data_IF_327742080098
#
_entry.id   IF_327742080098
#
_cell.length_a   1.000
_cell.length_b   1.000
_cell.length_c   1.000
_cell.angle_alpha   90.00
_cell.angle_beta   90.00
_cell.angle_gamma   90.00
#
_symmetry.space_group_name_H-M   'P 1'
#
loop_
_entity.id
_entity.type
_entity.pdbx_description
1 polymer ?
#
# COMPACT_ATOMS: atom_id res chain seq x y z
N UNK A 1 -5.40 1.37 -5.24
CA UNK A 1 -4.15 0.39 -4.61
C UNK A 1 -4.85 -0.88 -4.66
N UNK A 2 -4.33 -1.82 -4.72
CA UNK A 2 -4.56 -2.93 -4.10
C UNK A 2 -3.85 -3.88 -2.47
N UNK A 3 -4.24 -3.94 -1.65
CA UNK A 3 -4.53 -4.54 -0.57
C UNK A 3 -4.37 -5.84 0.50
N UNK A 4 -3.39 -6.54 0.65
CA UNK A 4 -3.45 -8.03 1.01
C UNK A 4 -4.78 -7.93 2.29
N UNK A 5 -5.87 -9.20 1.36
CA UNK A 5 -6.62 -9.37 2.41
C UNK A 5 -7.57 -8.28 3.10
N UNK A 6 -7.62 -7.10 2.60
CA UNK A 6 -8.19 -6.15 2.16
C UNK A 6 -9.29 -5.66 0.91
N UNK A 7 -10.58 -5.37 1.78
CA UNK A 7 -11.85 -5.10 0.31
C UNK A 7 -12.14 -6.38 -0.21
N UNK A 8 -11.78 -7.39 0.51
CA UNK A 8 -12.19 -9.27 -0.68
C UNK A 8 -14.17 -9.01 -0.94
N UNK A 9 -13.83 -9.66 -2.40
CA UNK A 9 -15.37 -9.91 -2.52
C UNK A 9 -15.25 -11.69 -3.16
N UNK A 10 -16.56 -11.82 -2.94
CA UNK A 10 -16.72 -12.98 -4.15
C UNK A 10 -17.64 -13.00 -5.26
N UNK A 11 -16.06 -13.70 -6.28
CA UNK A 11 -16.42 -13.66 -7.41
C UNK A 11 -16.54 -15.31 -7.76
N UNK A 12 -17.85 -15.24 -8.46
CA UNK A 12 -18.67 -16.51 -9.10
C UNK A 12 -17.49 -16.85 -10.26
N UNK A 13 -17.07 -18.28 -10.52
CA UNK A 13 -16.09 -18.19 -11.39
C UNK A 13 -16.77 -19.25 -12.53
N UNK A 14 -16.51 -19.24 -13.59
CA UNK A 14 -17.40 -20.28 -14.45
C UNK A 14 -15.99 -21.26 -14.73
N UNK A 15 -16.18 -22.50 -14.64
CA UNK A 15 -15.17 -23.93 -14.90
C UNK A 15 -14.96 -23.59 -16.42
N UNK A 16 -13.56 -24.00 -16.20
CA UNK A 16 -12.79 -24.02 -17.34
C UNK A 16 -12.40 -25.20 -17.83
N UNK A 17 -11.78 -26.11 -18.95
CA UNK A 17 -11.36 -26.87 -19.04
C UNK A 17 -10.03 -27.60 -18.04
N UNK A 18 -9.22 -26.70 -17.66
CA UNK A 18 -8.25 -26.38 -16.69
C UNK A 18 -8.69 -26.03 -15.53
N UNK A 19 -9.44 -25.22 -15.19
CA UNK A 19 -10.05 -24.90 -13.35
C UNK A 19 -11.61 -25.05 -12.93
N UNK A 20 -11.54 -25.61 -12.21
CA UNK A 20 -12.53 -26.12 -11.41
C UNK A 20 -13.46 -24.38 -11.10
N UNK A 21 -15.02 -24.92 -11.68
CA UNK A 21 -15.48 -23.77 -11.11
C UNK A 21 -15.88 -23.44 -9.71
N UNK A 22 -16.21 -21.85 -9.20
CA UNK A 22 -16.67 -21.97 -8.10
C UNK A 22 -16.53 -20.54 -7.39
N UNK A 23 -16.52 -20.52 -6.37
CA UNK A 23 -16.84 -18.85 -5.31
C UNK A 23 -15.01 -18.81 -4.65
N UNK A 24 -14.75 -17.72 -5.33
CA UNK A 24 -13.05 -17.13 -5.29
C UNK A 24 -13.03 -15.69 -4.25
N UNK A 25 -12.32 -16.05 -3.88
CA UNK A 25 -12.04 -14.06 -2.67
C UNK A 25 -11.00 -13.79 -3.62
N UNK A 26 -11.22 -12.41 -4.06
CA UNK A 26 -10.43 -11.69 -4.77
C UNK A 26 -10.28 -10.12 -4.15
N UNK A 27 -8.91 -9.77 -3.91
CA UNK A 27 -8.95 -8.06 -3.32
C UNK A 27 -9.34 -7.23 -4.85
N UNK A 28 -10.03 -6.42 -4.51
CA UNK A 28 -10.28 -5.50 -5.05
C UNK A 28 -9.37 -3.98 -4.96
N UNK A 29 -9.29 -3.23 -5.84
CA UNK A 29 -8.77 -1.90 -5.58
C UNK A 29 -9.65 -1.03 -4.53
N UNK A 30 -8.54 -0.09 -3.57
CA UNK A 30 -9.38 1.00 -2.77
C UNK A 30 -8.93 1.84 -3.31
N UNK A 31 -9.14 3.25 -2.78
CA UNK A 31 -9.20 4.25 -3.40
C UNK A 31 -8.28 5.05 -2.74
N UNK A 32 -7.20 5.50 -3.17
CA UNK A 32 -5.60 6.17 -2.65
C UNK A 32 -6.08 6.88 -1.43
N UNK A 33 -7.30 7.96 -1.58
CA UNK A 33 -7.74 8.77 -0.33
C UNK A 33 -8.04 7.51 1.21
N UNK A 34 -8.25 7.04 1.08
CA UNK A 34 -8.65 6.19 1.71
C UNK A 34 -7.52 5.33 2.19
N UNK A 35 -6.38 5.62 1.88
CA UNK A 35 -4.96 4.90 2.55
C UNK A 35 -3.95 6.08 3.31
N UNK A 36 -3.49 5.35 4.19
CA UNK A 36 -2.45 6.57 4.58
C UNK A 36 -1.72 5.40 5.65
N UNK A 37 -0.21 6.54 5.01
CA UNK A 37 1.06 5.76 5.43
C UNK A 37 1.50 5.60 6.76
N UNK A 38 1.97 4.61 7.45
CA UNK A 38 2.22 4.04 8.72
C UNK A 38 3.49 4.77 8.71
N UNK A 39 4.49 5.24 9.17
CA UNK A 39 5.57 5.90 9.54
C UNK A 39 5.98 4.33 10.23
N UNK A 40 7.71 3.87 9.29
CA UNK A 40 8.04 2.79 10.31
C UNK A 40 8.79 3.34 11.47
N UNK A 41 9.55 4.69 11.47
CA UNK A 41 10.17 5.14 12.38
C UNK A 41 8.85 5.03 14.12
N UNK A 42 8.02 5.70 13.90
CA UNK A 42 7.44 6.07 14.78
C UNK A 42 5.93 5.64 14.56
N UNK A 43 5.31 4.57 13.72
CA UNK A 43 4.69 3.70 13.93
C UNK A 43 3.14 4.34 13.96
N UNK A 44 3.01 5.53 14.22
CA UNK A 44 2.16 6.82 13.81
C UNK A 44 1.63 6.44 12.30
N UNK A 45 0.20 6.90 12.52
CA UNK A 45 -0.40 7.02 10.88
C UNK A 45 -0.35 8.25 10.58
N UNK A 46 0.50 8.77 9.54
CA UNK A 46 1.21 10.04 9.36
C UNK A 46 0.79 10.75 8.24
N UNK A 47 1.42 12.35 7.53
CA UNK A 47 1.35 12.43 6.15
C UNK A 47 2.97 12.77 5.96
N UNK A 48 2.84 12.45 4.45
CA UNK A 48 4.36 12.51 3.80
C UNK A 48 4.71 13.92 3.29
N UNK A 49 5.64 14.39 3.51
CA UNK A 49 6.15 15.76 3.43
C UNK A 49 7.73 15.60 2.35
N UNK A 50 8.54 16.52 1.16
CA UNK A 50 9.56 15.63 0.42
C UNK A 50 10.40 16.99 1.09
N UNK A 51 11.94 16.78 1.29
CA UNK A 51 13.10 17.35 1.22
C UNK A 51 14.27 16.54 -0.05
N UNK A 52 14.51 17.75 -0.44
CA UNK A 52 15.80 17.57 -1.11
C UNK A 52 17.30 17.90 -0.45
N UNK A 53 18.23 16.89 -0.70
CA UNK A 53 19.53 16.64 -0.32
C UNK A 53 20.18 17.82 -1.21
N UNK A 54 21.29 17.72 -0.69
CA UNK A 54 22.51 18.95 -1.54
C UNK A 54 23.10 17.89 -2.66
N UNK A 55 23.12 16.64 -2.99
CA UNK A 55 22.95 16.30 -4.12
C UNK A 55 22.34 15.96 -5.16
N UNK A 56 20.97 16.47 -4.88
CA UNK A 56 19.77 17.08 -5.86
C UNK A 56 18.87 15.77 -5.52
N UNK A 57 18.99 14.46 -4.42
CA UNK A 57 18.50 13.64 -3.88
C UNK A 57 16.85 13.44 -3.28
N UNK A 58 15.77 13.00 -3.95
CA UNK A 58 14.58 13.73 -3.00
C UNK A 58 14.37 12.84 -2.11
N UNK A 59 13.76 13.06 -0.98
CA UNK A 59 13.30 11.40 0.02
C UNK A 59 11.94 12.28 0.49
N UNK A 60 11.28 11.26 1.02
CA UNK A 60 9.94 11.29 1.89
C UNK A 60 10.12 11.49 3.01
N UNK A 61 9.66 12.14 3.88
CA UNK A 61 9.77 12.69 4.99
C UNK A 61 8.49 12.41 6.01
N UNK A 62 8.03 12.06 6.61
CA UNK A 62 7.56 12.04 7.95
C UNK A 62 6.99 13.31 8.46
N UNK A 63 6.03 13.88 8.33
CA UNK A 63 5.35 15.13 9.37
C UNK A 63 5.64 15.25 10.22
N UNK A 64 5.76 13.95 11.19
CA UNK A 64 5.50 13.89 12.67
C UNK A 64 7.03 13.67 13.35
N UNK A 65 7.56 13.07 13.13
CA UNK A 65 8.49 12.79 13.40
C UNK A 65 9.84 13.29 13.01
N UNK A 66 9.27 13.85 11.68
CA UNK A 66 10.89 14.44 10.46
C UNK A 66 11.90 13.05 9.78
N UNK A 67 11.29 12.19 10.37
CA UNK A 67 12.46 10.45 9.87
C UNK A 67 11.90 10.32 8.52
N UNK A 68 13.55 10.52 7.88
CA UNK A 68 13.28 9.99 6.48
C UNK A 68 12.63 8.30 6.21
N UNK A 69 11.72 8.34 5.36
CA UNK A 69 10.76 7.27 5.11
C UNK A 69 11.46 6.09 3.94
N UNK A 70 11.96 6.70 2.90
CA UNK A 70 12.76 5.88 2.04
C UNK A 70 13.68 4.74 2.21
N UNK A 71 13.79 4.01 3.76
CA UNK A 71 14.75 3.10 3.83
C UNK A 71 13.56 1.58 2.73
N UNK A 72 14.55 1.53 2.06
CA UNK A 72 13.91 0.12 1.53
C UNK A 72 14.30 -1.33 2.55
N UNK A 73 13.48 -1.92 3.08
CA UNK A 73 13.40 -3.06 3.28
C UNK A 73 13.71 -4.14 2.04
N UNK A 74 14.92 -4.46 1.98
CA UNK A 74 15.02 -5.51 0.73
C UNK A 74 14.00 -6.58 2.00
#
# INVERSE_FOLDING_TARGET
AIVKSINLYKKHIKAQANQPGGIIEIEKPLHLSKLQLICPHCQKRTRVAYQTDKSAKKFRICRKCKAIIDKLNK
#
